data_IF_348307900776
#
_entry.id   IF_348307900776
#
_cell.length_a   1.000
_cell.length_b   1.000
_cell.length_c   1.000
_cell.angle_alpha   90.00
_cell.angle_beta   90.00
_cell.angle_gamma   90.00
#
_symmetry.space_group_name_H-M   'P 1'
#
loop_
_entity.id
_entity.type
_entity.pdbx_description
1 polymer ?
#
# COMPACT_ATOMS: atom_id res chain seq x y z
N UNK A 1 -69.43 -3.95 -6.12
CA UNK A 1 -69.00 -2.60 -5.65
C UNK A 1 -67.68 -2.51 -5.85
N UNK A 2 -67.40 -1.72 -6.70
CA UNK A 2 -65.84 -1.72 -6.55
C UNK A 2 -65.39 0.14 -6.58
N UNK A 3 -64.41 0.37 -5.43
CA UNK A 3 -64.76 1.86 -5.23
C UNK A 3 -63.37 1.87 -6.08
N UNK A 4 -63.33 3.33 -7.01
CA UNK A 4 -62.16 3.86 -7.97
C UNK A 4 -61.42 4.73 -6.62
N UNK A 5 -60.14 4.36 -6.60
CA UNK A 5 -59.62 5.53 -6.39
C UNK A 5 -58.81 6.27 -7.39
N UNK A 6 -59.24 7.72 -7.09
CA UNK A 6 -58.73 8.59 -7.69
C UNK A 6 -57.47 9.04 -7.35
N UNK A 7 -56.33 8.90 -8.17
CA UNK A 7 -54.80 9.47 -7.85
C UNK A 7 -55.25 11.19 -8.25
N UNK A 8 -54.79 11.79 -6.94
CA UNK A 8 -54.46 12.90 -7.05
C UNK A 8 -53.34 13.56 -7.65
N UNK A 9 -52.74 13.82 -8.65
CA UNK A 9 -51.49 14.04 -9.11
C UNK A 9 -51.10 16.27 -9.25
N UNK A 10 -50.88 16.54 -7.72
CA UNK A 10 -50.19 17.66 -7.36
C UNK A 10 -49.09 17.46 -6.65
N UNK A 11 -47.99 17.10 -7.80
CA UNK A 11 -46.69 17.58 -7.34
C UNK A 11 -46.61 19.06 -7.59
N UNK A 12 -46.95 19.91 -6.52
CA UNK A 12 -46.09 21.15 -6.63
C UNK A 12 -45.11 21.31 -6.83
N UNK A 13 -44.17 21.67 -7.58
CA UNK A 13 -42.79 22.58 -7.83
C UNK A 13 -42.85 23.32 -7.04
N UNK A 14 -42.41 22.69 -5.63
CA UNK A 14 -42.06 23.72 -4.31
C UNK A 14 -40.59 23.60 -3.68
N UNK A 15 -39.66 24.86 -3.91
CA UNK A 15 -38.08 24.96 -3.92
C UNK A 15 -38.14 23.59 -2.40
N UNK A 16 -37.54 22.56 -2.68
CA UNK A 16 -36.58 21.70 -1.27
C UNK A 16 -35.45 22.49 -2.02
N UNK A 17 -34.63 23.49 -1.14
CA UNK A 17 -33.47 23.66 -1.41
C UNK A 17 -32.35 22.66 -1.44
N UNK A 18 -31.66 22.27 -1.70
CA UNK A 18 -30.64 20.95 -1.53
C UNK A 18 -29.47 21.66 -0.13
N UNK A 19 -29.92 20.94 0.60
CA UNK A 19 -29.04 20.89 1.97
C UNK A 19 -27.79 21.24 1.81
N UNK A 20 -27.32 22.36 2.06
CA UNK A 20 -26.50 23.27 1.98
C UNK A 20 -24.94 22.07 2.57
N UNK A 21 -23.86 21.18 1.60
CA UNK A 21 -22.93 20.72 2.06
C UNK A 21 -22.09 21.03 3.10
N UNK A 22 -22.86 21.00 4.09
CA UNK A 22 -22.14 21.60 5.65
C UNK A 22 -20.50 21.08 5.89
N UNK A 23 -20.17 21.38 6.28
CA UNK A 23 -18.36 21.44 6.41
C UNK A 23 -17.66 20.62 7.69
N UNK A 24 -19.42 19.50 7.74
CA UNK A 24 -19.26 18.94 9.02
C UNK A 24 -19.09 17.36 8.87
N UNK A 25 -19.03 16.42 7.51
CA UNK A 25 -18.62 15.54 7.04
C UNK A 25 -17.80 15.12 7.02
N UNK A 26 -15.91 15.16 7.13
CA UNK A 26 -15.32 14.88 6.91
C UNK A 26 -15.19 13.60 6.48
N UNK A 27 -14.87 12.45 5.42
CA UNK A 27 -14.57 11.40 4.92
C UNK A 27 -13.47 11.49 5.20
N UNK A 28 -12.90 10.11 5.82
CA UNK A 28 -11.19 9.70 6.27
C UNK A 28 -11.09 8.71 5.39
N UNK A 29 -10.11 9.59 4.87
CA UNK A 29 -8.87 7.75 3.68
C UNK A 29 -8.08 7.22 4.51
N UNK A 30 -8.21 5.94 4.90
CA UNK A 30 -6.96 5.19 5.28
C UNK A 30 -6.17 4.18 4.48
N UNK A 31 -5.12 4.09 4.43
CA UNK A 31 -4.77 2.86 3.94
C UNK A 31 -4.02 1.65 4.56
N UNK A 32 -4.55 0.54 5.10
CA UNK A 32 -4.37 -0.47 5.49
C UNK A 32 -3.80 -1.65 4.84
N UNK A 33 -2.46 -2.27 5.41
CA UNK A 33 -1.77 -3.24 5.28
C UNK A 33 -1.90 -4.60 5.69
N UNK A 34 -2.36 -6.00 5.00
CA UNK A 34 -2.50 -6.93 5.75
C UNK A 34 -0.97 -7.11 6.94
N UNK A 35 -1.25 -7.56 7.76
CA UNK A 35 -0.16 -8.25 8.62
C UNK A 35 1.02 -9.06 8.07
N UNK A 36 2.13 -9.04 8.09
CA UNK A 36 2.75 -9.63 7.35
C UNK A 36 3.39 -9.67 5.74
N UNK A 37 1.92 -9.28 4.97
CA UNK A 37 2.07 -9.56 3.54
C UNK A 37 3.03 -8.44 2.63
N UNK A 38 4.04 -8.97 2.26
CA UNK A 38 4.71 -8.32 1.32
C UNK A 38 4.77 -8.50 -0.43
N UNK A 39 3.26 -8.95 -0.46
CA UNK A 39 3.05 -9.25 -2.21
C UNK A 39 2.06 -8.67 -2.07
N UNK A 40 1.16 -8.13 -1.98
CA UNK A 40 -0.28 -6.91 -2.47
C UNK A 40 0.28 -5.67 -1.41
N UNK A 41 0.26 -4.47 -2.53
CA UNK A 41 0.01 -2.90 -1.84
C UNK A 41 -1.24 -2.59 -0.82
N UNK A 42 -0.98 -1.55 0.03
CA UNK A 42 -1.62 -1.30 1.09
C UNK A 42 -3.14 -0.97 0.41
N UNK A 43 -3.97 -1.64 0.85
CA UNK A 43 -5.46 -0.75 0.36
C UNK A 43 -5.99 0.48 0.79
N UNK A 44 -5.88 1.23 -0.13
CA UNK A 44 -7.00 2.47 0.38
C UNK A 44 -8.37 2.07 0.35
N UNK A 45 -9.06 3.00 1.45
CA UNK A 45 -10.24 2.34 2.33
C UNK A 45 -10.90 3.93 2.41
N UNK A 46 -11.62 4.43 1.98
CA UNK A 46 -12.45 5.51 2.45
C UNK A 46 -13.96 5.09 3.37
N UNK A 47 -13.27 5.74 4.60
CA UNK A 47 -14.42 5.25 5.47
C UNK A 47 -15.53 7.13 5.28
N UNK A 48 -16.92 6.62 5.20
CA UNK A 48 -18.12 7.42 5.03
C UNK A 48 -18.46 7.55 6.50
N UNK A 49 -18.43 8.09 7.18
CA UNK A 49 -19.24 8.39 8.86
C UNK A 49 -21.13 7.81 8.67
N UNK A 50 -21.45 8.28 7.50
CA UNK A 50 -22.77 7.82 7.35
C UNK A 50 -22.91 6.08 6.98
N UNK A 51 -22.26 5.92 6.41
CA UNK A 51 -22.18 3.83 5.87
C UNK A 51 -21.70 2.92 7.31
N UNK A 52 -20.29 3.55 7.66
CA UNK A 52 -19.62 2.96 8.54
C UNK A 52 -19.27 3.53 9.69
N UNK A 53 -20.89 3.09 10.29
CA UNK A 53 -20.92 3.28 12.19
C UNK A 53 -20.56 3.20 13.35
N UNK A 54 -19.82 1.71 12.43
CA UNK A 54 -19.42 0.65 14.03
C UNK A 54 -18.00 0.57 13.29
N UNK A 55 -17.37 0.20 14.37
CA UNK A 55 -15.66 -0.20 14.36
C UNK A 55 -16.06 -1.53 13.88
N UNK A 56 -16.70 -2.83 14.37
CA UNK A 56 -17.02 -3.79 13.87
C UNK A 56 -17.30 -3.64 12.69
N UNK A 57 -18.32 -3.16 12.04
CA UNK A 57 -18.42 -2.67 10.48
C UNK A 57 -17.38 -2.44 9.58
N UNK A 58 -16.62 -1.71 10.49
CA UNK A 58 -15.23 -1.16 9.32
C UNK A 58 -14.73 -2.19 9.34
N UNK A 59 -13.98 -3.11 10.22
CA UNK A 59 -13.25 -4.44 10.68
C UNK A 59 -13.86 -5.29 9.51
N UNK A 60 -15.36 -5.77 9.23
CA UNK A 60 -15.34 -6.69 8.49
C UNK A 60 -15.55 -6.13 7.09
N UNK A 61 -15.42 -4.45 6.62
CA UNK A 61 -15.40 -4.26 5.33
C UNK A 61 -14.02 -3.94 4.92
N UNK A 62 -13.11 -4.39 6.29
CA UNK A 62 -11.83 -4.14 5.78
C UNK A 62 -11.35 -5.31 5.26
N UNK A 63 -11.74 -6.40 6.00
CA UNK A 63 -11.64 -7.73 5.82
C UNK A 63 -11.81 -7.94 4.47
N UNK A 64 -13.34 -7.90 3.84
CA UNK A 64 -13.79 -8.08 2.68
C UNK A 64 -13.06 -7.30 1.64
N UNK A 65 -12.24 -5.97 1.71
CA UNK A 65 -11.42 -5.84 1.10
C UNK A 65 -10.02 -6.11 0.53
N UNK A 66 -9.47 -7.65 1.38
CA UNK A 66 -8.40 -8.71 1.20
C UNK A 66 -9.20 -9.71 0.47
N UNK A 67 -10.55 -9.73 0.57
CA UNK A 67 -11.14 -11.00 0.11
C UNK A 67 -11.72 -11.97 0.66
N UNK A 68 -12.37 -13.08 0.39
CA UNK A 68 -13.13 -13.89 1.17
C UNK A 68 -12.46 -14.90 2.06
N UNK A 69 -11.17 -15.18 1.55
CA UNK A 69 -10.17 -15.62 2.15
C UNK A 69 -9.78 -15.66 3.56
N UNK A 70 -9.54 -14.16 3.93
CA UNK A 70 -9.14 -13.29 4.76
C UNK A 70 -9.61 -14.38 6.14
N UNK A 71 -9.08 -14.41 7.56
CA UNK A 71 -9.80 -14.53 8.27
C UNK A 71 -10.09 -13.13 9.35
N UNK A 72 -10.86 -14.01 10.05
CA UNK A 72 -11.65 -12.11 10.69
C UNK A 72 -10.47 -11.31 11.32
N UNK A 73 -10.69 -10.12 10.66
CA UNK A 73 -9.86 -9.06 11.22
C UNK A 73 -10.55 -8.39 12.37
N UNK A 74 -9.65 -7.90 13.84
CA UNK A 74 -10.13 -8.35 15.20
C UNK A 74 -9.19 -6.82 15.93
N UNK A 75 -8.38 -7.08 14.84
CA UNK A 75 -7.49 -5.15 15.44
C UNK A 75 -6.89 -4.96 14.14
N UNK A 76 -6.12 -3.50 14.56
CA UNK A 76 -5.42 -2.95 13.36
C UNK A 76 -4.58 -2.30 14.42
N UNK A 77 -3.52 -2.36 14.19
CA UNK A 77 -2.19 -1.63 14.50
C UNK A 77 -1.39 -0.43 13.94
N UNK A 78 -1.19 0.47 14.36
CA UNK A 78 -0.49 1.54 13.69
C UNK A 78 1.42 0.78 13.51
N UNK A 79 1.72 1.17 11.81
CA UNK A 79 2.67 0.91 11.49
C UNK A 79 4.50 0.83 12.16
N UNK A 80 4.04 2.00 12.86
CA UNK A 80 5.35 2.93 13.71
C UNK A 80 4.44 2.68 15.28
N UNK A 81 5.00 2.01 15.99
CA UNK A 81 5.32 1.72 16.98
C UNK A 81 4.65 0.44 17.74
N UNK A 82 3.60 0.09 16.95
CA UNK A 82 2.27 -1.40 17.01
C UNK A 82 1.28 -0.61 17.86
N UNK A 83 0.55 0.63 18.10
CA UNK A 83 -0.06 0.63 18.72
C UNK A 83 -1.65 0.55 18.04
N UNK A 84 -2.38 -0.36 18.97
CA UNK A 84 -3.49 -0.60 18.76
C UNK A 84 -4.93 0.01 18.45
N UNK A 85 -5.44 0.26 17.64
CA UNK A 85 -6.73 1.27 16.97
C UNK A 85 -7.98 0.29 17.83
N UNK A 86 -9.04 0.72 18.25
CA UNK A 86 -10.24 0.24 18.73
C UNK A 86 -11.34 1.02 18.24
N UNK A 87 -10.97 2.37 17.86
CA UNK A 87 -12.47 2.99 17.28
C UNK A 87 -12.28 3.65 16.61
N UNK A 88 -13.47 4.11 15.59
CA UNK A 88 -13.26 4.92 14.27
C UNK A 88 -12.50 6.33 14.53
N UNK A 89 -12.28 6.88 15.50
CA UNK A 89 -12.17 8.31 15.77
C UNK A 89 -10.84 8.34 16.24
N UNK A 90 -9.92 7.31 16.27
CA UNK A 90 -8.73 7.33 16.27
C UNK A 90 -7.64 7.31 14.82
N UNK A 91 -8.66 6.56 14.27
CA UNK A 91 -8.16 6.57 12.37
C UNK A 91 -7.75 8.13 11.74
N UNK A 92 -7.30 8.35 11.46
CA UNK A 92 -6.30 9.69 11.04
C UNK A 92 -6.74 9.21 9.30
N UNK A 93 -6.94 10.92 8.70
CA UNK A 93 -6.54 10.86 7.09
C UNK A 93 -5.43 10.58 6.36
N UNK A 94 -5.30 10.04 5.78
CA UNK A 94 -4.24 9.79 4.96
C UNK A 94 -3.54 9.22 5.54
N UNK A 95 -3.63 8.16 6.63
CA UNK A 95 -2.70 7.76 7.69
C UNK A 95 -2.63 5.82 7.19
N UNK A 96 -1.73 5.21 7.63
CA UNK A 96 -1.50 3.69 7.48
C UNK A 96 -1.63 2.74 8.58
N UNK A 97 -1.94 1.67 8.76
CA UNK A 97 -2.49 0.61 9.36
C UNK A 97 -1.94 -0.46 9.32
N UNK A 98 -1.92 -1.45 10.17
CA UNK A 98 -1.68 -2.97 9.66
C UNK A 98 -3.41 -3.59 10.23
N UNK A 99 -3.86 -4.66 9.31
CA UNK A 99 -4.88 -5.08 9.80
C UNK A 99 -4.06 -6.35 10.16
N UNK A 100 -4.32 -6.69 11.67
CA UNK A 100 -3.97 -7.99 12.21
C UNK A 100 -5.63 -9.20 12.05
N UNK A 101 -4.60 -10.18 11.17
CA UNK A 101 -6.04 -11.40 11.45
C UNK A 101 -5.95 -12.30 12.79
N UNK A 102 -7.24 -12.78 13.27
CA UNK A 102 -7.65 -13.36 14.68
C UNK A 102 -6.50 -14.34 15.17
N UNK A 103 -5.58 -14.30 15.80
CA UNK A 103 -4.90 -15.18 16.01
C UNK A 103 -3.41 -15.20 15.51
N UNK A 104 -3.04 -14.28 15.00
CA UNK A 104 -1.76 -13.24 14.48
C UNK A 104 -1.44 -12.51 15.72
N UNK A 105 0.11 -12.98 15.64
CA UNK A 105 0.83 -11.82 15.97
C UNK A 105 1.62 -10.41 15.00
N UNK A 106 1.53 -8.82 15.38
CA UNK A 106 2.22 -7.96 14.36
C UNK A 106 3.41 -8.41 14.21
N UNK A 107 3.49 -7.95 13.11
CA UNK A 107 4.77 -8.46 12.47
C UNK A 107 5.07 -6.70 11.72
N UNK A 108 6.11 -6.64 12.48
CA UNK A 108 7.07 -5.02 12.19
C UNK A 108 7.92 -5.69 11.13
N UNK A 109 7.12 -4.76 9.84
CA UNK A 109 7.50 -4.30 8.27
C UNK A 109 7.86 -3.52 7.92
N UNK A 110 8.62 -2.48 6.87
CA UNK A 110 8.43 -1.31 6.84
C UNK A 110 7.55 -1.48 5.07
N UNK A 111 6.37 -1.42 5.53
CA UNK A 111 5.25 -1.25 4.59
C UNK A 111 5.26 -0.42 3.72
N UNK A 112 5.37 0.55 3.74
CA UNK A 112 5.96 1.48 2.83
C UNK A 112 7.24 1.42 1.32
N UNK A 113 7.87 0.61 2.28
CA UNK A 113 9.20 0.19 1.35
C UNK A 113 8.53 -0.78 0.71
N UNK A 114 7.76 -1.82 1.51
CA UNK A 114 7.07 -2.88 0.77
C UNK A 114 6.67 -2.24 -0.60
N UNK A 115 5.26 -1.05 -0.65
CA UNK A 115 4.69 -0.68 -1.81
C UNK A 115 5.44 -0.01 -2.89
N UNK A 116 6.63 0.46 -2.03
CA UNK A 116 7.66 1.05 -3.40
C UNK A 116 8.31 -0.04 -4.09
N UNK A 117 9.01 -1.28 -3.45
CA UNK A 117 9.01 -2.21 -4.22
C UNK A 117 8.30 -2.98 -4.98
N UNK A 118 6.96 -2.95 -4.83
CA UNK A 118 5.51 -3.61 -5.65
C UNK A 118 5.50 -2.06 -6.97
N UNK A 119 5.13 -1.24 -6.39
CA UNK A 119 5.09 0.23 -7.38
C UNK A 119 6.51 -0.10 -8.60
N UNK A 120 7.38 -0.22 -7.92
CA UNK A 120 8.35 0.26 -9.22
C UNK A 120 9.45 -1.16 -8.36
N UNK A 121 9.46 -2.07 -9.42
CA UNK A 121 9.98 -3.43 -9.02
C UNK A 121 11.69 -3.45 -9.57
N UNK A 122 12.65 -3.06 -8.87
CA UNK A 122 13.80 -3.03 -9.58
C UNK A 122 14.04 -4.46 -10.31
N UNK A 123 14.54 -3.85 -11.63
CA UNK A 123 15.04 -5.09 -12.47
C UNK A 123 15.96 -6.00 -11.95
N UNK A 124 15.19 -6.91 -12.04
CA UNK A 124 16.22 -8.09 -11.32
C UNK A 124 17.12 -8.40 -12.48
N UNK A 125 18.17 -8.60 -11.99
CA UNK A 125 19.11 -8.57 -13.20
C UNK A 125 19.43 -10.12 -13.24
N UNK A 126 18.76 -10.28 -14.38
CA UNK A 126 18.58 -11.74 -14.61
C UNK A 126 19.89 -12.63 -14.98
N UNK A 127 20.23 -13.81 -14.62
CA UNK A 127 21.01 -14.66 -14.30
C UNK A 127 21.90 -13.94 -15.78
N UNK A 128 21.40 -14.20 -16.65
CA UNK A 128 22.56 -13.62 -18.21
C UNK A 128 23.09 -12.06 -18.07
N UNK A 129 21.77 -11.20 -17.22
CA UNK A 129 22.55 -9.96 -17.29
C UNK A 129 23.73 -9.84 -16.05
N UNK A 130 23.53 -10.75 -14.86
CA UNK A 130 24.62 -10.83 -13.90
C UNK A 130 25.63 -11.29 -14.12
N UNK A 131 25.63 -12.66 -15.06
CA UNK A 131 26.95 -13.23 -15.71
C UNK A 131 27.34 -11.97 -16.99
N UNK A 132 26.89 -11.18 -17.58
CA UNK A 132 27.58 -10.35 -18.38
C UNK A 132 28.28 -8.81 -17.89
N UNK A 133 27.72 -8.66 -16.64
CA UNK A 133 28.21 -7.27 -15.83
C UNK A 133 29.52 -7.95 -15.26
N UNK A 134 29.78 -9.46 -14.52
CA UNK A 134 30.50 -9.99 -13.76
C UNK A 134 31.94 -10.01 -15.05
N UNK A 135 31.02 -10.92 -16.10
CA UNK A 135 32.56 -10.69 -17.39
C UNK A 135 32.95 -9.46 -18.03
N UNK A 136 32.05 -8.32 -18.15
CA UNK A 136 32.44 -7.19 -18.24
C UNK A 136 33.51 -6.22 -17.42
N UNK A 137 33.59 -6.57 -16.01
CA UNK A 137 34.28 -6.53 -14.94
C UNK A 137 35.18 -7.06 -14.75
N UNK A 138 35.64 -8.51 -15.20
CA UNK A 138 36.70 -8.85 -15.14
C UNK A 138 37.63 -9.09 -16.43
N UNK A 139 37.08 -8.23 -17.75
CA UNK A 139 37.71 -8.36 -18.88
C UNK A 139 38.62 -6.53 -18.46
N UNK A 140 37.57 -5.73 -17.64
CA UNK A 140 38.02 -4.17 -17.60
C UNK A 140 39.30 -5.07 -16.58
N UNK A 141 39.30 -5.50 -15.53
CA UNK A 141 40.33 -6.03 -14.01
C UNK A 141 41.79 -6.92 -15.20
N UNK A 142 41.45 -7.37 -15.96
CA UNK A 142 42.70 -8.14 -16.90
C UNK A 142 43.14 -7.15 -17.69
N UNK A 143 42.54 -6.07 -18.50
CA UNK A 143 42.77 -4.75 -19.29
C UNK A 143 43.86 -3.90 -18.22
N UNK A 144 43.44 -3.77 -17.35
CA UNK A 144 44.10 -2.91 -15.91
C UNK A 144 45.32 -3.46 -15.64
N UNK A 145 45.42 -5.36 -15.35
CA UNK A 145 46.32 -5.27 -15.21
C UNK A 145 47.97 -5.55 -16.24
N UNK A 146 47.30 -5.85 -17.53
CA UNK A 146 47.74 -5.78 -18.48
C UNK A 146 48.75 -4.68 -18.94
N UNK A 147 47.42 -3.44 -18.36
CA UNK A 147 48.29 -2.00 -18.58
C UNK A 147 48.97 -1.40 -18.03
N UNK A 148 49.42 -2.06 -16.51
CA UNK A 148 50.39 -1.77 -15.21
C UNK A 148 51.17 -2.95 -15.65
N UNK A 149 52.01 -4.16 -16.15
CA UNK A 149 52.38 -5.00 -16.81
C UNK A 149 53.15 -4.32 -17.76
N UNK A 150 52.84 -4.13 -18.95
CA UNK A 150 53.69 -3.15 -19.74
C UNK A 150 54.23 -1.88 -19.27
N UNK A 151 53.31 -1.26 -18.73
CA UNK A 151 53.69 0.33 -18.37
C UNK A 151 55.55 -0.59 -17.20
N UNK A 152 55.53 -1.43 -16.63
CA UNK A 152 56.25 -2.14 -15.52
C UNK A 152 57.87 -2.66 -16.49
N UNK A 153 57.24 -3.12 -17.58
CA UNK A 153 58.15 -3.90 -18.58
C UNK A 153 59.12 -2.60 -19.50
N UNK A 154 58.23 -1.25 -20.04
CA UNK A 154 58.35 -0.32 -20.44
C UNK A 154 59.75 0.61 -20.11
N UNK A 155 59.27 0.07 -18.45
CA UNK A 155 60.50 0.76 -17.50
C UNK A 155 61.85 0.48 -17.52
N UNK A 156 61.65 -1.02 -17.57
CA UNK A 156 63.19 -1.83 -17.14
C UNK A 156 63.65 -1.89 -18.79
N UNK A 157 63.24 -1.23 -19.82
CA UNK A 157 63.99 -1.26 -21.10
C UNK A 157 64.33 0.20 -21.12
N UNK A 158 64.39 1.12 -20.56
CA UNK A 158 64.89 2.25 -20.69
C UNK A 158 66.44 2.90 -19.71
N UNK A 159 67.17 1.25 -19.10
CA UNK A 159 68.10 1.76 -18.31
C UNK A 159 69.18 1.36 -19.27
N UNK A 160 70.33 1.85 -19.31
CA UNK A 160 71.46 1.59 -20.48
C UNK A 160 71.14 2.34 -22.19
#
# INVERSE_FOLDING_TARGET
>A
MRVKYQVNTNYSSENKERPQRGAHESHISVIVHKNGDIHQLGKRLVINPRQVRSWEYFLEYLRRSFGEVCPAIREIATPTGGTRIHELQQLENQHRYIAIPSGEKLKHLDYVQVDELLRHPKPILGKEALFARLRKRHKKELANTEGRIKNELGKRGKTI
#
